data_IF_678800166061
#
_entry.id   IF_678800166061
#
_cell.length_a   1.000
_cell.length_b   1.000
_cell.length_c   1.000
_cell.angle_alpha   90.00
_cell.angle_beta   90.00
_cell.angle_gamma   90.00
#
_symmetry.space_group_name_H-M   'P 1'
#
loop_
_entity.id
_entity.type
_entity.pdbx_description
1 polymer ?
#
# COMPACT_ATOMS: atom_id res chain seq x y z
N UNK A 1 -19.84 -4.05 11.36
CA UNK A 1 -18.71 -4.24 12.69
C UNK A 1 -17.90 -4.68 11.63
N UNK A 2 -16.35 -4.34 12.38
CA UNK A 2 -15.18 -4.70 11.30
C UNK A 2 -14.92 -5.84 12.41
N UNK A 3 -14.49 -7.11 11.43
CA UNK A 3 -14.66 -8.57 12.06
C UNK A 3 -13.17 -8.22 12.66
N UNK A 4 -12.94 -8.47 14.07
CA UNK A 4 -11.82 -8.97 15.22
C UNK A 4 -11.52 -10.26 14.50
N UNK A 5 -10.08 -11.00 14.27
CA UNK A 5 -9.39 -11.62 14.25
C UNK A 5 -8.47 -11.65 15.52
N UNK A 6 -8.77 -12.92 16.20
CA UNK A 6 -7.84 -13.39 17.86
C UNK A 6 -6.82 -14.42 17.26
N UNK A 7 -5.50 -13.87 16.64
CA UNK A 7 -4.90 -15.04 16.44
C UNK A 7 -3.62 -15.05 17.72
N UNK A 8 -3.54 -16.11 18.33
CA UNK A 8 -2.53 -16.47 19.43
C UNK A 8 -1.21 -16.79 19.05
N UNK A 9 -0.05 -16.35 18.86
CA UNK A 9 1.15 -16.79 18.66
C UNK A 9 2.11 -16.19 19.77
N UNK A 10 2.79 -17.65 20.52
CA UNK A 10 3.77 -17.56 21.29
C UNK A 10 3.07 -17.00 22.81
N UNK A 11 1.72 -17.39 23.34
CA UNK A 11 0.93 -17.24 24.62
C UNK A 11 0.84 -15.61 24.41
N UNK A 12 0.82 -14.85 23.10
CA UNK A 12 0.23 -13.72 23.02
C UNK A 12 -0.76 -13.34 22.10
N UNK A 13 -2.34 -12.80 22.44
CA UNK A 13 -3.59 -12.47 21.87
C UNK A 13 -3.00 -11.31 20.59
N UNK A 14 -2.86 -11.56 19.80
CA UNK A 14 -2.71 -10.82 18.65
C UNK A 14 -4.05 -10.39 18.34
N UNK A 15 -4.76 -8.89 18.74
CA UNK A 15 -6.02 -8.32 18.30
C UNK A 15 -5.37 -7.65 16.77
N UNK A 16 -5.97 -8.46 16.18
CA UNK A 16 -6.17 -7.90 13.99
C UNK A 16 -7.75 -7.12 13.79
N UNK A 17 -7.27 -5.88 12.84
CA UNK A 17 -8.69 -5.48 12.66
C UNK A 17 -8.89 -5.97 10.59
N UNK A 18 -9.94 -6.57 10.28
CA UNK A 18 -10.22 -7.26 9.09
C UNK A 18 -10.17 -6.27 7.87
N UNK A 19 -10.07 -4.87 8.07
CA UNK A 19 -10.23 -3.72 7.47
C UNK A 19 -9.30 -3.93 6.20
N UNK A 20 -7.86 -3.85 6.40
CA UNK A 20 -6.81 -4.03 6.12
C UNK A 20 -6.60 -5.62 5.13
N UNK A 21 -7.27 -6.63 5.27
CA UNK A 21 -7.49 -8.00 4.24
C UNK A 21 -8.31 -7.88 3.51
N UNK A 22 -9.79 -7.34 4.10
CA UNK A 22 -10.61 -7.89 3.40
C UNK A 22 -10.84 -6.96 1.93
N UNK A 23 -10.02 -5.91 1.56
CA UNK A 23 -9.36 -5.39 0.18
C UNK A 23 -8.42 -5.97 -0.95
N UNK A 24 -7.42 -6.44 -0.31
CA UNK A 24 -6.39 -7.72 -1.27
C UNK A 24 -6.82 -8.74 -1.89
N UNK A 25 -8.23 -9.42 -1.38
CA UNK A 25 -8.74 -10.59 -2.23
C UNK A 25 -9.12 -9.93 -3.36
N UNK A 26 -10.21 -9.27 -3.20
CA UNK A 26 -10.72 -8.44 -4.12
C UNK A 26 -9.82 -7.50 -5.78
N UNK A 27 -8.85 -7.20 -5.15
CA UNK A 27 -7.57 -6.51 -5.49
C UNK A 27 -7.03 -7.58 -6.18
N UNK A 28 -6.31 -8.70 -5.67
CA UNK A 28 -5.60 -9.96 -6.24
C UNK A 28 -6.73 -10.75 -7.52
N UNK A 29 -7.53 -10.90 -6.84
CA UNK A 29 -8.58 -11.77 -8.16
C UNK A 29 -8.71 -10.61 -9.61
N UNK A 30 -8.85 -8.90 -9.33
CA UNK A 30 -8.90 -8.58 -10.00
C UNK A 30 -7.70 -8.41 -10.99
N UNK A 31 -6.80 -8.42 -9.89
CA UNK A 31 -4.88 -8.37 -10.85
C UNK A 31 -5.01 -9.93 -11.97
N UNK A 32 -5.51 -10.83 -11.24
CA UNK A 32 -5.03 -12.07 -11.30
C UNK A 32 -6.18 -12.45 -13.24
N UNK A 33 -7.28 -11.37 -13.37
CA UNK A 33 -8.30 -11.62 -14.25
C UNK A 33 -7.54 -10.76 -15.79
N UNK A 34 -7.26 -9.42 -15.26
CA UNK A 34 -6.84 -7.85 -16.22
C UNK A 34 -5.61 -7.89 -16.75
N UNK A 35 -4.41 -8.01 -15.64
CA UNK A 35 -3.09 -8.11 -15.72
C UNK A 35 -2.79 -9.36 -16.94
N UNK A 36 -1.71 -8.64 -17.26
CA UNK A 36 -0.74 -9.68 -18.38
C UNK A 36 -0.34 -11.06 -17.67
N UNK A 37 -0.42 -12.27 -17.77
CA UNK A 37 0.13 -13.56 -17.36
C UNK A 37 1.77 -13.26 -16.78
N UNK A 38 2.49 -11.98 -17.40
CA UNK A 38 3.75 -12.76 -17.19
C UNK A 38 3.73 -10.92 -16.50
N UNK A 39 2.94 -10.19 -16.01
CA UNK A 39 3.22 -9.33 -15.12
C UNK A 39 3.59 -9.40 -13.79
N UNK A 40 5.01 -9.28 -13.42
CA UNK A 40 5.51 -8.52 -12.34
C UNK A 40 5.47 -7.49 -11.53
N UNK A 41 4.51 -7.81 -9.95
CA UNK A 41 4.00 -6.91 -8.91
C UNK A 41 4.66 -7.00 -7.91
N UNK A 42 5.20 -5.74 -7.07
CA UNK A 42 5.65 -5.11 -6.38
C UNK A 42 4.53 -5.00 -5.68
N UNK A 43 4.64 -5.37 -4.44
CA UNK A 43 3.29 -5.32 -3.42
C UNK A 43 4.25 -4.36 -1.87
N UNK A 44 3.31 -3.46 -1.32
CA UNK A 44 3.38 -3.92 0.33
C UNK A 44 3.08 -4.80 0.88
N UNK A 45 1.99 -5.44 0.72
CA UNK A 45 1.69 -6.93 1.49
C UNK A 45 1.91 -8.14 0.31
N UNK A 46 2.87 -8.58 0.03
CA UNK A 46 3.50 -9.33 -0.99
C UNK A 46 2.57 -11.34 -0.66
N UNK A 47 3.02 -11.33 0.31
CA UNK A 47 2.58 -13.08 0.56
C UNK A 47 0.62 -12.95 0.22
N UNK A 48 0.07 -12.03 0.35
CA UNK A 48 -1.33 -12.01 0.38
C UNK A 48 -1.44 -11.69 -1.20
N UNK A 49 -1.29 -10.60 -1.75
CA UNK A 49 -1.09 -10.34 -2.70
C UNK A 49 -0.61 -11.78 -3.78
N UNK A 50 0.51 -12.28 -3.57
CA UNK A 50 0.47 -13.40 -4.49
C UNK A 50 -0.76 -14.99 -3.94
N UNK A 51 -1.22 -14.67 -3.10
CA UNK A 51 -2.25 -15.31 -2.38
C UNK A 51 -3.31 -15.76 -3.67
N UNK A 52 -3.71 -14.21 -4.06
CA UNK A 52 -4.85 -13.53 -4.36
C UNK A 52 -4.63 -13.42 -6.02
N UNK A 53 -3.27 -13.26 -6.70
CA UNK A 53 -3.08 -12.50 -8.02
C UNK A 53 -2.13 -14.05 -8.76
N UNK A 54 -2.36 -15.10 -7.51
CA UNK A 54 -1.46 -16.10 -8.91
C UNK A 54 -2.28 -16.25 -9.96
N UNK A 55 -1.17 -16.89 -10.75
CA UNK A 55 0.15 -16.97 -10.95
C UNK A 55 1.62 -16.08 -10.61
N UNK A 56 0.90 -14.87 -10.27
CA UNK A 56 1.78 -13.73 -10.56
C UNK A 56 3.26 -13.51 -9.60
N UNK A 57 4.18 -13.37 -10.03
CA UNK A 57 5.35 -13.44 -9.00
C UNK A 57 5.15 -11.26 -8.44
N UNK A 58 4.78 -11.95 -7.19
CA UNK A 58 4.95 -10.82 -6.10
C UNK A 58 6.00 -10.53 -4.82
N UNK A 59 6.49 -9.29 -4.94
CA UNK A 59 7.68 -9.07 -4.72
C UNK A 59 7.39 -7.88 -3.54
N UNK A 60 8.05 -8.01 -2.43
CA UNK A 60 8.44 -6.72 -1.34
C UNK A 60 8.65 -5.59 -2.18
N UNK A 61 8.16 -4.44 -1.62
CA UNK A 61 8.71 -3.18 -2.13
C UNK A 61 10.28 -2.63 -1.53
N UNK A 62 10.98 -2.57 -2.12
CA UNK A 62 12.35 -1.94 -1.22
C UNK A 62 12.38 -0.79 -0.62
N UNK A 63 13.26 -0.45 0.65
CA UNK A 63 12.72 -0.05 1.61
C UNK A 63 12.83 1.87 1.11
N UNK A 64 13.55 2.16 0.16
CA UNK A 64 13.78 3.15 -0.20
C UNK A 64 13.24 3.85 -2.09
N UNK A 65 13.08 4.47 -2.42
CA UNK A 65 12.98 4.78 -4.14
C UNK A 65 13.96 4.60 -4.66
N UNK A 66 14.81 4.71 -4.81
CA UNK A 66 16.00 4.79 -5.93
C UNK A 66 16.58 3.10 -5.94
N UNK A 67 16.26 2.56 -4.98
CA UNK A 67 16.02 0.92 -4.74
C UNK A 67 15.05 0.74 -5.61
N UNK A 68 13.96 0.80 -5.20
CA UNK A 68 13.04 0.23 -6.09
C UNK A 68 12.92 0.71 -7.53
N UNK A 69 13.26 2.25 -7.64
CA UNK A 69 13.61 2.05 -9.47
C UNK A 69 14.29 0.77 -10.00
N UNK A 70 15.58 0.70 -9.43
CA UNK A 70 16.66 -0.03 -9.95
C UNK A 70 16.35 -1.50 -9.67
N UNK A 71 15.24 -2.31 -8.67
CA UNK A 71 14.55 -2.89 -8.74
C UNK A 71 13.48 -3.20 -9.91
N UNK A 72 12.27 -2.02 -10.20
CA UNK A 72 12.09 -2.26 -11.52
C UNK A 72 12.60 -3.08 -12.51
N UNK A 73 13.88 -1.77 -12.66
CA UNK A 73 14.64 -2.32 -14.06
C UNK A 73 14.90 -3.76 -13.66
N UNK A 74 15.56 -4.42 -12.57
CA UNK A 74 16.05 -5.55 -12.57
C UNK A 74 15.51 -7.13 -12.61
N UNK A 75 14.18 -6.65 -12.04
CA UNK A 75 13.36 -7.75 -12.37
C UNK A 75 11.71 -7.39 -13.17
N UNK A 76 12.03 -6.58 -13.96
CA UNK A 76 11.34 -6.20 -15.00
C UNK A 76 9.52 -6.09 -14.86
N UNK A 77 9.49 -5.31 -12.69
CA UNK A 77 8.15 -4.86 -12.23
C UNK A 77 7.63 -4.18 -13.00
N UNK A 78 6.23 -4.47 -13.38
CA UNK A 78 5.23 -3.72 -14.34
C UNK A 78 4.06 -3.25 -13.52
N UNK A 79 3.93 -3.82 -12.26
CA UNK A 79 2.91 -3.34 -11.46
C UNK A 79 3.35 -2.71 -10.16
N UNK A 80 2.92 -1.90 -9.16
CA UNK A 80 2.69 -1.85 -7.95
C UNK A 80 1.38 -1.77 -7.16
N UNK A 81 1.24 -2.88 -6.09
CA UNK A 81 0.13 -2.97 -5.11
C UNK A 81 0.42 -2.19 -3.74
N UNK A 82 -0.39 -1.24 -3.67
CA UNK A 82 0.17 -0.29 -2.11
C UNK A 82 -1.36 -0.99 -1.43
N UNK A 83 -1.29 -2.29 -0.57
CA UNK A 83 -2.44 -1.66 0.59
C UNK A 83 -1.69 -0.67 1.43
N UNK A 84 -2.75 0.31 2.10
CA UNK A 84 -2.87 1.33 2.52
C UNK A 84 -2.72 1.56 4.55
N UNK A 85 -3.14 -0.29 5.07
CA UNK A 85 -3.33 -0.39 6.02
C UNK A 85 -1.84 -0.99 6.46
N UNK A 86 -0.77 -1.78 5.59
CA UNK A 86 0.39 -2.55 5.90
C UNK A 86 1.11 -1.28 6.42
N UNK A 87 1.50 -1.83 7.73
CA UNK A 87 2.29 -0.86 8.77
C UNK A 87 3.50 -0.63 8.32
N UNK A 88 4.31 -1.65 7.34
CA UNK A 88 5.51 -1.80 7.32
C UNK A 88 6.20 -1.20 5.92
N UNK A 89 5.09 -0.33 5.37
CA UNK A 89 5.13 0.09 4.28
C UNK A 89 6.66 0.97 3.92
N UNK A 90 7.47 0.91 3.19
CA UNK A 90 8.30 2.02 3.44
C UNK A 90 7.74 3.41 2.83
N UNK A 91 8.06 4.65 3.44
CA UNK A 91 7.44 5.80 3.41
C UNK A 91 7.84 6.42 1.60
N UNK A 92 8.46 6.30 0.75
CA UNK A 92 8.30 6.69 -0.40
C UNK A 92 7.33 6.19 -1.37
N UNK A 93 6.21 4.92 -0.74
CA UNK A 93 5.10 4.28 -1.60
C UNK A 93 4.00 4.89 -0.81
N UNK A 94 4.51 5.91 0.59
CA UNK A 94 2.93 6.86 0.69
C UNK A 94 2.61 7.63 0.27
N UNK A 95 1.92 6.88 -0.96
CA UNK A 95 1.47 7.95 -2.72
C UNK A 95 0.16 8.01 -2.55
N UNK A 96 -0.27 9.32 -2.82
CA UNK A 96 -2.16 9.55 -2.92
C UNK A 96 -2.16 9.31 -1.90
N UNK A 97 -2.46 9.05 -0.48
CA UNK A 97 -2.82 8.57 0.47
C UNK A 97 -1.56 8.28 1.65
N UNK A 98 -2.06 8.85 2.88
CA UNK A 98 -2.23 8.92 3.78
C UNK A 98 -1.46 7.50 4.84
N UNK A 99 -0.56 7.08 4.59
CA UNK A 99 -0.32 5.62 5.82
C UNK A 99 -1.78 5.62 6.99
N UNK A 100 -2.00 4.28 7.12
CA UNK A 100 -2.88 4.27 8.13
C UNK A 100 -1.85 4.76 9.29
N UNK A 101 -0.74 4.11 9.78
CA UNK A 101 0.10 4.84 10.84
C UNK A 101 0.80 6.20 10.59
N UNK A 102 0.49 7.18 10.83
CA UNK A 102 1.64 8.53 10.34
C UNK A 102 2.85 8.23 11.03
N UNK A 103 3.85 8.39 9.94
CA UNK A 103 5.27 8.60 10.21
C UNK A 103 5.28 9.56 11.82
N UNK A 104 6.36 8.92 13.13
CA UNK A 104 6.35 9.62 14.59
C UNK A 104 6.75 10.96 14.41
N UNK A 105 6.99 11.86 13.34
CA UNK A 105 7.48 13.20 13.27
C UNK A 105 6.02 13.73 12.97
N UNK A 106 5.50 13.34 12.16
CA UNK A 106 4.02 13.95 11.67
C UNK A 106 3.03 13.40 12.57
N UNK A 107 3.21 12.80 13.01
CA UNK A 107 2.11 12.22 14.51
C UNK A 107 2.05 13.55 15.70
N UNK A 108 3.98 13.49 16.24
CA UNK A 108 4.03 14.47 16.94
C UNK A 108 3.59 15.85 16.61
N UNK A 109 3.69 16.37 15.54
CA UNK A 109 3.34 17.90 15.11
C UNK A 109 1.73 17.55 14.78
N UNK A 110 1.04 16.75 14.57
CA UNK A 110 -0.54 16.89 14.88
C UNK A 110 -0.90 16.86 16.28
N UNK A 111 -0.17 15.94 17.16
CA UNK A 111 -0.37 16.11 18.91
C UNK A 111 -0.07 17.04 19.38
N UNK A 112 0.73 17.90 18.96
CA UNK A 112 1.39 19.16 19.32
C UNK A 112 1.02 20.32 18.87
N UNK A 113 -0.54 19.80 17.94
CA UNK A 113 -0.73 21.28 17.55
C UNK A 113 -0.52 22.43 16.18
N UNK A 114 0.58 21.76 15.61
CA UNK A 114 1.69 22.68 14.92
C UNK A 114 1.04 22.50 13.47
N UNK A 115 0.82 21.04 12.90
CA UNK A 115 -0.58 21.06 11.77
C UNK A 115 -1.53 20.27 12.68
N UNK A 116 -2.60 20.48 11.22
CA UNK A 116 -3.87 20.06 11.71
C UNK A 116 -3.38 18.69 10.96
N UNK A 117 -4.61 18.15 11.09
CA UNK A 117 -4.77 16.28 10.55
C UNK A 117 -5.02 16.54 9.37
N UNK A 118 -5.39 17.48 8.30
CA UNK A 118 -5.52 18.16 6.80
C UNK A 118 -4.01 18.27 6.38
N UNK A 119 -3.44 18.84 6.88
CA UNK A 119 -2.24 19.39 6.82
C UNK A 119 -1.46 17.73 6.65
N UNK A 120 -1.23 17.14 7.33
CA UNK A 120 -0.49 15.66 7.83
C UNK A 120 -1.28 15.29 6.46
N UNK A 121 -1.98 15.06 6.30
CA UNK A 121 -2.73 14.65 5.01
C UNK A 121 -2.15 14.48 3.63
N UNK A 122 -2.04 15.96 3.16
CA UNK A 122 -1.40 16.33 2.13
C UNK A 122 0.11 16.31 2.08
N UNK A 123 0.73 15.85 3.10
CA UNK A 123 2.17 15.33 2.91
C UNK A 123 2.28 13.93 1.88
N UNK A 124 1.29 13.16 1.78
CA UNK A 124 1.36 12.09 0.87
C UNK A 124 0.30 12.22 -0.52
N UNK A 125 -0.12 13.43 -0.71
CA UNK A 125 -0.55 13.29 -1.95
C UNK A 125 -0.20 13.22 -3.42
N UNK A 126 0.88 13.51 -3.02
CA UNK A 126 1.86 13.61 -4.09
C UNK A 126 1.66 11.63 -4.71
N UNK A 127 1.42 11.48 -5.57
CA UNK A 127 2.23 10.43 -6.69
C UNK A 127 3.34 10.39 -7.68
N UNK A 128 4.34 9.54 -7.17
CA UNK A 128 5.53 10.06 -8.24
C UNK A 128 5.12 9.85 -9.67
N UNK A 129 5.23 10.95 -10.62
CA UNK A 129 5.07 10.92 -11.88
C UNK A 129 5.36 9.43 -13.30
N UNK A 130 6.29 8.27 -12.33
CA UNK A 130 6.27 6.89 -12.81
C UNK A 130 5.20 6.29 -12.70
N UNK A 131 4.66 6.82 -11.50
CA UNK A 131 2.82 5.91 -10.95
C UNK A 131 1.94 6.43 -11.58
N UNK A 132 1.01 5.62 -12.65
CA UNK A 132 -0.60 5.62 -13.16
C UNK A 132 -0.96 5.00 -11.87
N UNK A 133 -2.27 5.56 -11.15
CA UNK A 133 -3.12 4.35 -10.90
C UNK A 133 -4.18 3.84 -11.76
N UNK A 134 -4.47 2.58 -11.89
CA UNK A 134 -5.16 2.19 -12.65
C UNK A 134 -6.54 1.46 -12.21
N UNK A 135 -6.10 0.91 -10.72
CA UNK A 135 -7.54 0.72 -10.22
C UNK A 135 -7.27 0.60 -8.89
N UNK A 136 -8.58 0.90 -7.78
CA UNK A 136 -8.51 1.09 -6.29
C UNK A 136 -9.32 0.11 -5.64
N UNK A 137 -9.63 -0.01 -5.15
CA UNK A 137 -10.31 -1.07 -4.13
C UNK A 137 -10.38 -0.61 -2.66
N UNK A 138 -12.26 -0.92 -2.14
CA UNK A 138 -12.83 -0.73 -1.15
C UNK A 138 -12.44 1.36 -1.00
N UNK A 139 -13.10 1.29 0.55
CA UNK A 139 -12.72 2.85 1.07
C UNK A 139 -12.01 2.61 2.68
N UNK A 140 -11.41 3.34 3.17
CA UNK A 140 -11.04 3.31 5.03
C UNK A 140 -11.20 4.33 4.87
N UNK A 141 -10.84 4.80 6.22
CA UNK A 141 -11.27 6.44 7.02
C UNK A 141 -9.89 6.34 7.80
N UNK A 142 -9.06 6.83 7.45
CA UNK A 142 -7.76 6.81 8.79
C UNK A 142 -8.40 7.67 10.11
N UNK A 143 -7.72 6.69 11.13
CA UNK A 143 -7.87 7.07 12.31
C UNK A 143 -7.77 8.80 12.87
N UNK A 144 -6.86 8.99 12.05
CA UNK A 144 -5.59 10.46 12.54
C UNK A 144 -6.23 11.56 12.00
N UNK A 145 -6.65 11.39 10.29
CA UNK A 145 -6.82 12.52 9.04
C UNK A 145 -8.34 12.18 9.47
N UNK A 146 -8.99 11.51 9.71
CA UNK A 146 -10.39 11.51 9.31
C UNK A 146 -10.62 11.29 7.97
N UNK A 147 -9.70 11.19 6.67
CA UNK A 147 -10.13 11.47 5.37
C UNK A 147 -10.25 10.30 5.00
N UNK A 148 -11.50 9.88 4.27
CA UNK A 148 -11.74 8.70 3.49
C UNK A 148 -10.48 8.24 2.21
N UNK A 149 -10.31 7.26 1.57
CA UNK A 149 -9.62 7.07 0.36
C UNK A 149 -9.64 5.45 0.24
N UNK A 150 -8.98 5.51 -0.68
CA UNK A 150 -8.72 3.63 -1.04
C UNK A 150 -8.20 2.83 0.20
N UNK A 151 -8.50 1.71 -0.07
CA UNK A 151 -7.71 0.64 1.10
C UNK A 151 -6.56 -0.11 0.61
N UNK A 152 -6.95 -0.46 -0.89
CA UNK A 152 -5.53 -0.75 -2.06
C UNK A 152 -5.44 -0.48 -3.78
N UNK A 153 -4.41 0.29 -3.68
CA UNK A 153 -4.23 0.97 -4.97
C UNK A 153 -3.34 0.21 -5.55
N UNK A 154 -3.54 0.32 -7.12
CA UNK A 154 -2.96 -0.80 -8.32
C UNK A 154 -2.24 0.39 -9.10
N UNK A 155 -1.01 0.38 -8.83
CA UNK A 155 -0.66 1.63 -10.15
C UNK A 155 -0.13 0.59 -11.54
N UNK A 156 0.10 1.03 -12.12
CA UNK A 156 1.06 0.79 -13.48
C UNK A 156 2.09 1.37 -13.66
N UNK A 157 3.41 0.60 -13.65
CA UNK A 157 4.30 1.44 -13.78
C UNK A 157 4.97 2.26 -15.15
N UNK A 158 5.39 3.27 -15.46
CA UNK A 158 5.78 4.06 -16.59
C UNK A 158 7.56 4.12 -16.56
N UNK A 159 7.91 2.43 -17.02
CA UNK A 159 9.02 2.45 -16.61
C UNK A 159 10.22 3.33 -17.63
N UNK A 160 9.61 4.19 -18.76
CA UNK A 160 10.99 4.99 -19.65
C UNK A 160 10.83 5.96 -18.34
N UNK A 161 9.59 6.69 -17.60
CA UNK A 161 10.06 7.74 -16.55
C UNK A 161 10.84 7.18 -15.42
N UNK A 162 11.47 6.10 -15.45
CA UNK A 162 12.49 5.89 -14.54
C UNK A 162 13.86 6.03 -14.82
N UNK A 163 13.88 6.54 -16.13
CA UNK A 163 15.70 6.49 -16.99
C UNK A 163 16.03 8.11 -16.56
#
# INVERSE_FOLDING_TARGET
IPLIFISYTGGVANVGSMSGFEQLEPAGNWMDQNLPENANIVASSPSQTRYYAYPRMSYRAPDNETAFKQFVKEKNITYLSVDIYERTQPRWLQTKAAPYRLPNKISNQVRSGRISPQQAANVFESTPSYLKSIKTFGKTRLPLTKRTQPAVIVYKINRTALQ
#
